data_IF_297251608352
#
_entry.id   IF_297251608352
#
_cell.length_a   1.000
_cell.length_b   1.000
_cell.length_c   1.000
_cell.angle_alpha   90.00
_cell.angle_beta   90.00
_cell.angle_gamma   90.00
#
_symmetry.space_group_name_H-M   'P 1'
#
loop_
_entity.id
_entity.type
_entity.pdbx_description
1 polymer ?
#
# COMPACT_ATOMS: atom_id res chain seq x y z
N UNK A 1 10.91 -4.67 -17.50
CA UNK A 1 11.46 -4.59 -15.61
C UNK A 1 10.26 -3.92 -14.93
N UNK A 2 9.76 -5.06 -14.56
CA UNK A 2 7.99 -4.34 -13.56
C UNK A 2 8.57 -3.41 -12.67
N UNK A 3 7.60 -2.33 -12.57
CA UNK A 3 7.62 -1.27 -11.71
C UNK A 3 6.90 -2.14 -10.05
N UNK A 4 7.66 -2.24 -9.27
CA UNK A 4 6.80 -2.39 -7.92
C UNK A 4 6.83 -1.65 -7.31
N UNK A 5 5.61 -1.73 -6.31
CA UNK A 5 5.24 -1.13 -5.30
C UNK A 5 6.25 -1.15 -3.73
N UNK A 6 7.18 0.00 -3.20
CA UNK A 6 7.93 -0.18 -1.95
C UNK A 6 7.79 0.97 -0.65
N UNK A 7 8.54 0.53 0.31
CA UNK A 7 8.23 1.60 1.26
C UNK A 7 9.41 2.53 0.86
N UNK A 8 8.84 3.85 0.87
CA UNK A 8 9.60 5.12 0.15
C UNK A 8 9.88 5.98 1.35
N UNK A 9 10.19 7.05 1.25
CA UNK A 9 10.78 8.25 2.28
C UNK A 9 9.54 8.64 3.31
N UNK A 10 9.75 8.81 4.53
CA UNK A 10 9.30 8.80 6.11
C UNK A 10 8.61 10.08 5.70
N UNK A 11 7.42 10.06 5.80
CA UNK A 11 6.50 11.14 5.78
C UNK A 11 6.18 11.93 7.09
N UNK A 12 5.79 11.18 8.51
CA UNK A 12 5.10 11.40 9.56
C UNK A 12 6.05 10.39 10.06
N UNK A 13 6.28 10.59 11.91
CA UNK A 13 6.99 9.81 12.99
C UNK A 13 6.17 10.55 14.26
N UNK A 14 5.07 10.24 14.72
CA UNK A 14 4.18 10.06 16.17
C UNK A 14 4.22 9.29 17.06
N UNK A 15 3.40 9.33 18.15
CA UNK A 15 3.47 8.92 19.17
C UNK A 15 2.46 7.90 18.54
N UNK A 16 1.77 7.79 17.99
CA UNK A 16 0.89 6.43 16.99
C UNK A 16 1.49 5.54 16.19
N UNK A 17 2.15 6.11 15.28
CA UNK A 17 2.57 5.61 14.40
C UNK A 17 3.90 6.42 13.60
N UNK A 18 4.24 5.17 12.19
CA UNK A 18 5.34 6.12 11.40
C UNK A 18 4.33 5.90 10.11
N UNK A 19 4.79 7.10 9.15
CA UNK A 19 3.97 6.69 7.75
C UNK A 19 5.45 7.03 6.63
N UNK A 20 5.49 6.12 5.76
CA UNK A 20 6.17 6.49 4.68
C UNK A 20 5.31 6.50 3.65
N UNK A 21 5.74 7.08 2.25
CA UNK A 21 5.49 6.79 1.25
C UNK A 21 5.42 4.93 0.47
N UNK A 22 4.42 4.98 -0.55
CA UNK A 22 4.44 3.71 -1.25
C UNK A 22 4.98 4.36 -2.63
N UNK A 23 6.21 3.98 -2.85
CA UNK A 23 6.82 4.87 -4.20
C UNK A 23 6.91 3.44 -5.06
N UNK A 24 7.38 3.97 -6.64
CA UNK A 24 7.47 3.00 -7.48
C UNK A 24 8.84 2.59 -7.39
N UNK A 25 8.90 1.63 -7.70
CA UNK A 25 10.72 1.14 -7.78
C UNK A 25 10.98 -0.03 -9.06
N UNK A 26 12.31 -0.02 -9.69
CA UNK A 26 12.78 -1.22 -10.60
C UNK A 26 12.86 -2.34 -9.95
N UNK A 27 13.74 -2.09 -8.78
CA UNK A 27 14.10 -3.19 -8.04
C UNK A 27 13.07 -3.54 -7.04
N UNK A 28 12.24 -4.86 -7.78
CA UNK A 28 11.65 -5.65 -6.73
C UNK A 28 12.10 -6.63 -5.80
N UNK A 29 13.38 -6.91 -5.74
CA UNK A 29 13.88 -7.65 -4.75
C UNK A 29 14.31 -7.28 -3.86
N UNK A 30 14.41 -5.55 -3.66
CA UNK A 30 14.45 -4.80 -2.24
C UNK A 30 13.83 -5.29 -1.15
N UNK A 31 14.09 -4.65 -0.31
CA UNK A 31 13.37 -5.15 1.18
C UNK A 31 12.35 -4.25 1.25
N UNK A 32 12.50 -3.11 0.83
CA UNK A 32 11.58 -1.93 0.60
C UNK A 32 10.42 -2.05 -0.13
N UNK A 33 10.78 -3.65 -0.96
CA UNK A 33 9.49 -3.80 -2.35
C UNK A 33 8.98 -4.92 -2.12
N UNK A 34 9.49 -5.96 -0.61
CA UNK A 34 9.17 -7.11 -0.16
C UNK A 34 7.21 -6.94 0.79
N UNK A 35 6.32 -7.38 0.03
CA UNK A 35 5.35 -7.86 0.75
C UNK A 35 4.63 -9.27 1.51
N UNK A 36 4.17 -8.81 2.49
CA UNK A 36 3.43 -10.41 2.91
C UNK A 36 1.68 -10.13 3.08
N UNK A 37 1.30 -10.91 2.65
CA UNK A 37 -0.17 -10.58 2.98
C UNK A 37 -0.45 -11.55 5.21
N UNK A 38 -0.84 -10.59 5.16
CA UNK A 38 -1.55 -10.67 6.40
C UNK A 38 -3.21 -10.79 6.49
N UNK A 39 -4.15 -11.83 6.61
CA UNK A 39 -5.10 -12.25 6.35
C UNK A 39 -6.18 -11.85 5.13
N UNK A 40 -5.13 -12.18 3.86
CA UNK A 40 -5.31 -11.78 2.49
C UNK A 40 -6.18 -10.44 1.94
N UNK A 41 -5.97 -9.49 2.74
CA UNK A 41 -5.96 -8.03 2.26
C UNK A 41 -5.61 -7.40 3.39
N UNK A 42 -4.04 -7.41 3.61
CA UNK A 42 -3.44 -6.67 4.36
C UNK A 42 -1.82 -6.42 3.93
N UNK A 43 -1.39 -5.91 2.94
CA UNK A 43 -0.31 -6.06 2.50
C UNK A 43 0.69 -5.66 3.33
N UNK A 44 1.39 -6.41 4.21
CA UNK A 44 2.51 -6.08 5.14
C UNK A 44 3.52 -5.85 4.81
N UNK A 45 4.53 -4.63 4.87
CA UNK A 45 6.08 -4.23 4.00
C UNK A 45 6.62 -5.08 5.34
N UNK A 46 7.73 -5.52 4.85
CA UNK A 46 8.68 -6.62 5.72
C UNK A 46 9.59 -5.93 6.48
N UNK A 47 9.84 -4.50 5.67
CA UNK A 47 11.27 -3.46 5.42
C UNK A 47 11.01 -3.32 6.99
N UNK A 48 9.61 -2.12 6.82
CA UNK A 48 8.85 -1.34 8.04
C UNK A 48 7.69 -1.76 9.20
N UNK A 49 7.82 -3.31 8.87
CA UNK A 49 6.79 -4.03 9.53
C UNK A 49 5.17 -3.03 9.92
N UNK A 50 4.85 -2.57 8.62
CA UNK A 50 3.53 -1.63 8.36
C UNK A 50 3.10 -2.54 7.43
N UNK A 51 1.51 -1.64 7.52
CA UNK A 51 0.87 -2.13 6.28
C UNK A 51 0.60 -0.91 5.30
N UNK A 52 0.41 -1.66 3.56
CA UNK A 52 -0.06 -0.69 2.81
C UNK A 52 -1.28 -0.28 3.42
N UNK A 53 -1.51 1.05 3.25
CA UNK A 53 -2.92 1.91 3.50
C UNK A 53 -3.08 3.11 2.24
N UNK A 54 -4.35 3.20 2.46
CA UNK A 54 -4.92 4.90 1.99
C UNK A 54 -5.83 5.66 2.87
N UNK A 55 -5.82 7.00 3.07
CA UNK A 55 -6.51 7.46 4.01
C UNK A 55 -7.22 8.32 2.84
N UNK A 56 -8.53 8.54 2.88
CA UNK A 56 -9.74 9.03 1.81
C UNK A 56 -9.57 10.39 2.12
N UNK A 57 -10.61 11.35 1.81
CA UNK A 57 -11.22 12.40 2.15
C UNK A 57 -9.71 13.45 3.05
N UNK A 58 -8.99 12.94 3.32
CA UNK A 58 -8.06 13.82 3.96
C UNK A 58 -6.60 14.38 3.03
N UNK A 59 -6.67 15.43 3.11
CA UNK A 59 -5.92 16.72 2.27
C UNK A 59 -4.74 16.53 2.87
N UNK A 60 -4.36 15.44 3.69
CA UNK A 60 -3.17 15.31 4.64
C UNK A 60 -2.47 14.71 3.40
N UNK A 61 -2.82 13.70 2.81
CA UNK A 61 -1.90 12.30 1.96
C UNK A 61 -2.19 13.17 0.26
N UNK A 62 -2.81 14.11 -0.13
CA UNK A 62 -3.06 13.95 -1.12
C UNK A 62 -3.06 12.96 -2.12
N UNK A 63 -4.37 11.93 -1.79
CA UNK A 63 -5.00 10.29 -2.27
C UNK A 63 -3.79 9.50 -2.48
N UNK A 64 -2.49 9.70 -1.94
CA UNK A 64 -1.20 9.33 -1.85
C UNK A 64 -1.55 7.64 -1.29
N UNK A 65 -1.09 6.76 -1.57
CA UNK A 65 -0.85 5.70 -0.56
C UNK A 65 0.15 5.56 0.57
N UNK A 66 0.40 5.39 1.52
CA UNK A 66 1.33 4.90 2.37
C UNK A 66 1.20 3.85 3.10
N UNK A 67 2.92 3.51 3.79
CA UNK A 67 2.69 2.67 4.29
C UNK A 67 2.24 2.87 6.23
N UNK A 68 1.87 2.30 7.18
CA UNK A 68 1.77 2.49 8.22
C UNK A 68 2.18 1.47 9.53
N UNK A 69 2.91 1.83 10.05
CA UNK A 69 3.42 1.27 11.20
C UNK A 69 3.11 1.89 12.46
N UNK A 70 2.36 0.82 13.18
CA UNK A 70 1.63 1.24 14.41
C UNK A 70 2.71 0.77 15.79
N UNK A 71 2.81 2.18 16.27
CA UNK A 71 3.85 2.11 17.51
C UNK A 71 2.93 1.21 18.93
N UNK A 72 1.67 1.98 18.92
CA UNK A 72 0.39 1.82 20.22
C UNK A 72 -0.57 1.35 19.67
N UNK A 73 -1.43 0.88 21.09
CA UNK A 73 -2.72 0.23 20.53
C UNK A 73 -3.42 0.77 19.55
N UNK A 74 -3.50 2.19 19.45
CA UNK A 74 -4.81 3.39 18.77
C UNK A 74 -3.92 3.38 17.34
N UNK A 75 -2.29 3.13 17.28
CA UNK A 75 -1.60 2.73 16.02
C UNK A 75 -2.00 1.58 15.38
N UNK A 76 -1.67 0.77 16.02
CA UNK A 76 -2.20 -0.58 15.71
C UNK A 76 -4.06 -0.82 14.98
N UNK A 77 -4.35 -0.39 15.92
CA UNK A 77 -6.02 -0.40 15.70
C UNK A 77 -6.38 0.47 14.53
N UNK A 78 -5.60 1.49 13.86
CA UNK A 78 -5.90 1.97 12.43
C UNK A 78 -5.18 1.08 11.79
N UNK A 79 -3.95 0.53 11.72
CA UNK A 79 -3.30 -0.44 10.71
C UNK A 79 -3.87 -1.49 10.16
N UNK A 80 -4.80 -1.90 10.93
CA UNK A 80 -5.97 -3.45 10.87
C UNK A 80 -6.97 -2.93 10.58
N UNK A 81 -7.32 -1.42 10.12
CA UNK A 81 -8.99 -1.02 10.00
C UNK A 81 -9.35 -1.47 8.41
N UNK A 82 -10.42 -1.77 8.56
CA UNK A 82 -11.06 -2.64 6.79
C UNK A 82 -11.04 -1.51 6.37
N UNK A 83 -11.11 -0.36 6.68
CA UNK A 83 -11.83 0.96 5.72
C UNK A 83 -10.51 1.08 5.11
N UNK A 84 -8.88 0.50 5.41
CA UNK A 84 -7.89 1.17 4.68
C UNK A 84 -7.06 0.11 4.28
N UNK A 85 -7.59 -0.73 3.73
CA UNK A 85 -7.03 -2.44 3.20
C UNK A 85 -7.52 -2.24 1.87
N UNK A 86 -6.14 -2.76 1.37
CA UNK A 86 -5.80 -3.01 -0.36
C UNK A 86 -6.04 -4.59 -0.38
N UNK A 87 -7.02 -5.44 -1.33
CA UNK A 87 -6.63 -6.81 -1.66
C UNK A 87 -6.00 -6.59 -3.33
N UNK A 88 -5.72 -7.60 -3.79
CA UNK A 88 -5.20 -7.50 -5.23
C UNK A 88 -6.43 -8.73 -5.68
N UNK A 89 -6.32 -7.92 -7.01
CA UNK A 89 -7.57 -8.43 -7.45
C UNK A 89 -6.97 -10.37 -8.57
N UNK A 90 -7.68 -10.94 -9.25
CA UNK A 90 -6.72 -12.11 -9.62
C UNK A 90 -6.41 -11.02 -10.99
N UNK A 91 -6.54 -10.51 -11.42
CA UNK A 91 -5.97 -9.32 -12.74
C UNK A 91 -4.57 -8.82 -12.44
N UNK A 92 -4.36 -8.60 -11.13
CA UNK A 92 -3.23 -8.06 -10.36
C UNK A 92 -3.38 -6.40 -9.75
N UNK A 93 -4.30 -5.66 -9.66
CA UNK A 93 -4.74 -4.79 -9.42
C UNK A 93 -4.70 -4.58 -8.02
N UNK A 94 -4.26 -3.16 -7.28
CA UNK A 94 -4.86 -3.27 -5.98
C UNK A 94 -6.10 -2.77 -5.75
N UNK A 95 -7.27 -3.43 -5.18
CA UNK A 95 -8.09 -2.87 -5.07
C UNK A 95 -8.65 -2.18 -3.47
N UNK A 96 -8.91 -1.47 -3.18
CA UNK A 96 -9.33 -0.85 -1.98
C UNK A 96 -10.79 -0.87 -1.43
N UNK A 97 -10.83 -1.57 -0.09
CA UNK A 97 -11.84 -2.03 0.12
C UNK A 97 -12.94 -0.93 1.52
N UNK A 98 -12.43 0.16 0.94
CA UNK A 98 -13.60 1.51 1.84
C UNK A 98 -14.85 1.01 0.88
N UNK A 99 -15.72 0.58 2.32
CA UNK A 99 -17.07 0.32 1.68
C UNK A 99 -18.14 1.78 1.07
N UNK A 100 -17.38 2.69 1.43
CA UNK A 100 -18.05 3.90 0.66
C UNK A 100 -17.38 4.83 -0.60
N UNK A 101 -16.12 3.69 -1.27
CA UNK A 101 -15.08 4.12 -2.42
C UNK A 101 -15.17 3.11 -2.85
N UNK A 102 -15.53 2.73 -4.38
CA UNK A 102 -14.74 1.75 -5.25
C UNK A 102 -13.49 2.55 -5.63
N UNK A 103 -12.46 2.21 -5.12
CA UNK A 103 -10.99 3.10 -6.15
C UNK A 103 -10.08 1.78 -6.23
N UNK A 104 -9.24 2.13 -6.84
CA UNK A 104 -7.92 1.31 -7.19
C UNK A 104 -6.97 2.05 -6.70
N UNK A 105 -5.40 1.16 -6.71
CA UNK A 105 -4.33 1.73 -6.76
C UNK A 105 -3.69 2.79 -8.40
N UNK A 106 -3.01 3.11 -8.27
CA UNK A 106 -2.42 3.74 -9.84
C UNK A 106 -1.34 4.38 -9.71
N UNK A 107 -0.19 3.86 -10.41
CA UNK A 107 0.68 4.86 -10.58
C UNK A 107 0.50 6.50 -10.80
N UNK A 108 1.22 7.31 -9.65
CA UNK A 108 1.85 8.75 -10.62
C UNK A 108 3.12 8.97 -10.74
N UNK A 109 3.67 8.96 -11.37
CA UNK A 109 5.13 9.50 -11.24
C UNK A 109 5.81 8.12 -10.52
N UNK A 110 6.62 8.77 -9.25
CA UNK A 110 7.22 7.87 -8.62
C UNK A 110 6.48 7.25 -7.15
N UNK A 111 5.11 7.53 -6.97
CA UNK A 111 4.32 7.96 -5.98
C UNK A 111 2.98 6.73 -6.68
N UNK A 112 2.52 6.53 -5.71
CA UNK A 112 1.09 5.09 -5.96
C UNK A 112 0.26 6.20 -5.01
N UNK A 113 -1.11 6.26 -6.14
CA UNK A 113 -2.15 7.58 -5.72
C UNK A 113 -3.67 6.38 -5.42
N UNK A 114 -4.38 6.86 -4.96
CA UNK A 114 -5.45 6.12 -5.24
C UNK A 114 -6.51 6.74 -6.24
N UNK A 115 -7.09 6.36 -7.25
CA UNK A 115 -7.86 6.22 -8.71
C UNK A 115 -9.11 6.34 -7.93
N UNK A 116 -10.08 6.80 -8.02
CA UNK A 116 -11.33 7.03 -8.23
C UNK A 116 -12.47 5.73 -9.16
N UNK A 117 -13.38 5.40 -9.21
CA UNK A 117 -14.05 4.66 -9.96
C UNK A 117 -13.73 3.35 -10.51
N UNK A 118 -13.10 2.47 -9.56
CA UNK A 118 -12.57 1.41 -9.39
C UNK A 118 -11.18 0.78 -10.30
N UNK A 119 -11.16 -0.94 -10.29
CA UNK A 119 -10.53 -0.83 -10.91
C UNK A 119 -11.16 -1.19 -12.44
N UNK A 120 -10.25 -0.80 -13.47
CA UNK A 120 -10.24 -1.22 -14.81
C UNK A 120 -9.37 -1.79 -15.43
N UNK A 121 -8.26 -2.89 -14.61
CA UNK A 121 -7.67 -3.57 -14.95
C UNK A 121 -6.37 -3.24 -15.76
N UNK A 122 -6.44 -2.07 -15.99
CA UNK A 122 -5.47 -1.69 -17.39
C UNK A 122 -4.23 -2.11 -16.81
N UNK A 123 -3.02 -1.92 -17.89
CA UNK A 123 -1.43 -1.92 -17.52
C UNK A 123 -0.68 -1.33 -16.58
N UNK A 124 -1.55 -0.18 -16.26
CA UNK A 124 -0.86 1.13 -15.10
C UNK A 124 -1.62 0.55 -13.75
N UNK A 125 -2.45 0.04 -13.62
CA UNK A 125 -3.20 -0.47 -12.38
C UNK A 125 -3.02 -1.91 -12.14
N UNK A 126 -1.99 -2.37 -12.97
CA UNK A 126 -1.50 -3.81 -12.37
C UNK A 126 -0.25 -3.18 -11.84
N UNK A 127 -0.24 -4.63 -10.39
CA UNK A 127 1.54 -4.25 -9.37
C UNK A 127 1.57 -5.01 -9.79
N UNK A 128 3.19 -5.45 -9.23
CA UNK A 128 3.91 -6.45 -8.95
C UNK A 128 4.47 -6.41 -7.44
N UNK A 129 4.92 -6.99 -6.57
CA UNK A 129 5.55 -7.03 -5.34
C UNK A 129 6.40 -8.11 -5.36
N UNK A 130 7.60 -7.98 -4.18
CA UNK A 130 8.33 -9.29 -4.20
C UNK A 130 7.44 -9.91 -3.15
N UNK A 131 6.89 -11.43 -2.80
CA UNK A 131 6.33 -12.16 -2.08
C UNK A 131 7.60 -12.34 -1.51
N UNK A 132 7.17 -12.60 -0.01
CA UNK A 132 8.03 -13.56 0.51
C UNK A 132 8.49 -14.69 0.32
N UNK A 133 7.38 -15.34 0.19
CA UNK A 133 6.71 -16.68 -0.41
C UNK A 133 8.15 -17.44 -1.89
N UNK A 134 8.10 -16.50 -2.24
CA UNK A 134 9.32 -16.97 -3.98
C UNK A 134 10.90 -16.56 -3.30
N UNK A 135 11.50 -17.71 -2.79
CA UNK A 135 12.57 -18.66 -2.61
C UNK A 135 13.31 -18.93 -4.09
N UNK A 136 14.05 -18.08 -5.09
CA UNK A 136 14.61 -18.61 -6.29
C UNK A 136 15.75 -19.28 -5.27
#
# INVERSE_FOLDING_TARGET
>A
FGKCIAAGSLISDDGWGRCYWAEMVSNCLSDNARFSYIDTTLLHNIKTGGTLASKYGTNKYNNRLFIYDGKNQDGRNFENNDNHRLKQTAAGSLFLYDNSVNSCAQPNGIYVDQKKDGCSDTAEQKFTFGNEYIKF
#
